data_IF_204443038314
#
_entry.id   IF_204443038314
#
_cell.length_a   1.000
_cell.length_b   1.000
_cell.length_c   1.000
_cell.angle_alpha   90.00
_cell.angle_beta   90.00
_cell.angle_gamma   90.00
#
_symmetry.space_group_name_H-M   'P 1'
#
loop_
_entity.id
_entity.type
_entity.pdbx_description
1 polymer ?
#
# COMPACT_ATOMS: atom_id res chain seq x y z
N UNK A 1 -22.63 11.83 8.41
CA UNK A 1 -23.26 12.25 7.72
C UNK A 1 -22.46 13.93 7.89
N UNK A 2 -22.25 14.48 6.33
CA UNK A 2 -22.03 16.36 6.57
C UNK A 2 -22.58 17.10 7.26
N UNK A 3 -24.12 16.96 7.12
CA UNK A 3 -25.01 17.91 7.36
C UNK A 3 -24.97 17.86 8.69
N UNK A 4 -24.21 17.13 9.87
CA UNK A 4 -23.71 17.47 11.05
C UNK A 4 -22.92 17.99 11.28
N UNK A 5 -22.02 18.76 9.97
CA UNK A 5 -21.26 19.90 10.40
C UNK A 5 -21.41 21.00 9.51
N UNK A 6 -22.02 22.04 10.69
CA UNK A 6 -22.15 23.29 10.31
C UNK A 6 -21.17 23.74 9.14
N UNK A 7 -20.96 24.68 7.82
CA UNK A 7 -20.23 25.16 7.75
C UNK A 7 -19.72 26.53 8.77
N UNK A 8 -18.63 26.96 8.49
CA UNK A 8 -17.61 27.80 9.13
C UNK A 8 -16.65 28.25 8.40
N UNK A 9 -16.14 29.85 9.50
CA UNK A 9 -15.08 30.62 8.47
C UNK A 9 -13.55 30.17 8.74
N UNK A 10 -12.82 30.90 7.68
CA UNK A 10 -11.19 30.18 7.04
C UNK A 10 -10.97 30.21 8.52
N UNK A 11 -10.90 31.06 9.20
CA UNK A 11 -10.21 31.20 11.01
C UNK A 11 -11.04 30.64 11.77
N UNK A 12 -12.00 29.72 12.01
CA UNK A 12 -12.72 28.56 13.14
C UNK A 12 -11.55 28.12 12.87
N UNK A 13 -11.70 27.12 14.44
CA UNK A 13 -10.81 26.21 15.20
C UNK A 13 -11.21 25.09 14.96
N UNK A 14 -12.71 25.16 14.44
CA UNK A 14 -13.13 23.72 14.14
C UNK A 14 -13.78 23.10 14.91
N UNK A 15 -14.50 22.11 14.94
CA UNK A 15 -15.22 20.98 16.02
C UNK A 15 -14.16 19.91 16.48
N UNK A 16 -14.44 19.52 17.20
CA UNK A 16 -14.01 18.07 18.11
C UNK A 16 -14.61 17.50 17.04
N UNK A 17 -13.66 16.74 16.49
CA UNK A 17 -14.66 15.26 15.91
C UNK A 17 -14.14 13.67 16.52
N UNK A 18 -13.36 13.43 17.39
CA UNK A 18 -13.32 12.50 18.73
C UNK A 18 -12.54 13.04 19.90
N UNK A 19 -12.79 12.47 20.72
CA UNK A 19 -12.04 12.94 22.17
C UNK A 19 -11.19 11.80 22.30
N UNK A 20 -9.75 12.51 22.03
CA UNK A 20 -8.18 11.37 22.51
C UNK A 20 -7.61 11.48 23.83
N UNK A 21 -8.89 12.13 24.89
CA UNK A 21 -7.84 12.08 26.25
C UNK A 21 -8.29 11.02 26.48
N UNK A 22 -6.92 9.99 27.29
CA UNK A 22 -6.45 8.99 27.98
C UNK A 22 -6.97 9.41 29.40
N UNK A 23 -6.86 8.75 29.89
CA UNK A 23 -7.48 8.27 31.65
C UNK A 23 -6.58 7.97 32.06
N UNK A 24 -5.37 7.23 31.68
CA UNK A 24 -3.89 6.67 32.04
C UNK A 24 -2.78 7.27 31.26
N UNK A 25 -3.54 8.72 30.71
CA UNK A 25 -2.22 9.78 30.63
C UNK A 25 -1.24 9.22 29.15
N UNK A 26 -2.13 8.39 28.52
CA UNK A 26 -1.79 7.96 27.08
C UNK A 26 -1.65 9.37 26.37
N UNK A 27 -0.72 9.13 25.19
CA UNK A 27 -0.50 10.22 23.57
C UNK A 27 -1.32 9.39 22.56
N UNK A 28 -2.94 9.59 22.74
CA UNK A 28 -3.02 9.23 21.54
C UNK A 28 -3.64 10.04 20.21
N UNK A 29 -3.17 9.57 19.49
CA UNK A 29 -2.80 10.11 17.79
C UNK A 29 -4.20 9.77 16.75
N UNK A 30 -4.45 10.43 16.25
CA UNK A 30 -5.32 10.41 14.51
C UNK A 30 -4.60 9.70 13.61
N UNK A 31 -4.71 8.13 13.60
CA UNK A 31 -3.53 7.31 12.17
C UNK A 31 -4.39 7.55 11.01
N UNK A 32 -5.39 7.95 11.26
CA UNK A 32 -6.47 8.11 9.63
C UNK A 32 -7.62 7.84 9.59
N UNK A 33 -8.09 8.60 8.22
CA UNK A 33 -9.77 8.55 8.16
C UNK A 33 -10.15 8.07 6.86
N UNK A 34 -11.43 7.35 6.89
CA UNK A 34 -12.07 6.68 6.03
C UNK A 34 -13.34 7.01 5.86
N UNK A 35 -13.63 7.43 4.46
CA UNK A 35 -15.17 7.45 4.47
C UNK A 35 -16.28 6.23 3.90
N UNK A 36 -16.89 5.80 4.28
CA UNK A 36 -17.94 4.63 4.04
C UNK A 36 -18.81 5.05 2.93
N UNK A 37 -18.42 4.77 1.63
CA UNK A 37 -19.17 5.49 0.77
C UNK A 37 -20.01 4.37 0.04
N UNK A 38 -19.80 2.95 0.39
CA UNK A 38 -20.32 2.12 0.18
C UNK A 38 -20.53 0.88 1.23
N UNK A 39 -21.92 0.59 1.56
CA UNK A 39 -22.05 -0.14 2.80
C UNK A 39 -21.90 -1.55 2.93
N UNK A 40 -21.23 -1.87 1.53
CA UNK A 40 -20.77 -3.28 1.49
C UNK A 40 -19.44 -3.34 1.88
N UNK A 41 -18.63 -2.17 1.88
CA UNK A 41 -17.37 -2.42 2.62
C UNK A 41 -17.26 -2.88 4.17
N UNK A 42 -15.64 -3.49 4.20
CA UNK A 42 -15.30 -3.72 5.80
C UNK A 42 -14.34 -2.70 6.20
N UNK A 43 -14.33 -2.75 7.10
CA UNK A 43 -13.20 -1.94 7.83
C UNK A 43 -11.51 -2.55 8.05
N UNK A 44 -10.78 -2.50 7.65
CA UNK A 44 -9.32 -2.96 7.31
C UNK A 44 -8.85 -2.29 8.10
N UNK A 45 -8.17 -2.87 9.49
CA UNK A 45 -7.25 -2.45 9.90
C UNK A 45 -6.10 -2.98 10.24
N UNK A 46 -4.46 -1.96 10.09
CA UNK A 46 -3.65 -2.56 10.00
C UNK A 46 -2.30 -2.40 11.32
N UNK A 47 -1.42 -2.91 11.86
CA UNK A 47 -0.71 -2.92 13.52
C UNK A 47 1.12 -2.66 12.74
N UNK A 48 1.51 -2.13 13.44
CA UNK A 48 3.11 -1.65 13.16
C UNK A 48 3.52 -3.23 13.13
N UNK A 49 3.07 -4.37 13.81
CA UNK A 49 4.55 -5.44 14.01
C UNK A 49 3.36 -6.52 13.20
N UNK A 50 2.78 -6.67 11.82
CA UNK A 50 2.16 -7.14 11.13
C UNK A 50 0.87 -7.60 11.32
N UNK A 51 0.22 -7.31 12.36
CA UNK A 51 -1.07 -8.01 12.32
C UNK A 51 -2.53 -6.82 11.77
N UNK A 52 -3.31 -7.56 11.88
CA UNK A 52 -4.54 -6.77 10.77
C UNK A 52 -5.86 -7.51 10.83
N UNK A 53 -6.86 -6.89 10.61
CA UNK A 53 -8.14 -7.82 10.24
C UNK A 53 -9.09 -6.46 9.56
N UNK A 54 -9.98 -7.42 8.98
CA UNK A 54 -10.88 -6.82 8.38
C UNK A 54 -12.29 -7.13 9.49
N UNK A 55 -12.88 -6.07 9.74
CA UNK A 55 -14.48 -6.43 10.13
C UNK A 55 -15.62 -5.64 9.34
N UNK A 56 -16.85 -5.99 9.76
CA UNK A 56 -18.04 -5.29 8.79
C UNK A 56 -18.40 -4.07 9.42
N UNK A 57 -18.71 -3.13 8.75
CA UNK A 57 -19.11 -1.88 9.04
C UNK A 57 -20.19 -1.76 10.02
N UNK A 58 -21.24 -2.40 10.28
CA UNK A 58 -22.24 -2.80 10.92
C UNK A 58 -21.90 -3.19 12.17
N UNK A 59 -20.61 -3.73 12.64
CA UNK A 59 -19.59 -3.69 14.16
C UNK A 59 -19.75 -2.49 14.76
N UNK A 60 -19.53 -1.15 14.05
CA UNK A 60 -19.57 0.11 14.45
C UNK A 60 -20.30 0.49 14.54
N UNK A 61 -20.86 1.18 15.66
CA UNK A 61 -22.56 2.15 16.13
C UNK A 61 -22.35 3.26 15.23
N UNK A 62 -22.97 3.95 14.81
CA UNK A 62 -23.11 5.42 14.83
C UNK A 62 -23.13 6.41 16.13
N UNK A 63 -22.27 6.90 16.21
CA UNK A 63 -21.46 7.80 17.63
C UNK A 63 -22.00 9.48 16.76
N UNK A 64 -21.94 10.14 17.73
CA UNK A 64 -22.09 11.60 17.47
C UNK A 64 -20.03 11.97 17.64
N UNK A 65 -19.72 12.86 16.89
CA UNK A 65 -18.52 13.16 16.98
C UNK A 65 -17.98 14.14 18.78
N UNK A 66 -16.82 13.76 18.94
CA UNK A 66 -16.50 14.24 20.08
C UNK A 66 -16.84 13.05 20.76
N UNK A 67 -16.98 12.18 20.81
CA UNK A 67 -16.47 10.81 21.58
C UNK A 67 -15.90 9.99 21.93
N UNK A 68 -15.34 9.58 22.48
CA UNK A 68 -14.33 8.36 22.97
C UNK A 68 -14.41 6.91 21.68
N UNK A 69 -15.26 6.86 21.10
CA UNK A 69 -15.40 5.89 19.79
C UNK A 69 -15.48 4.44 20.54
N UNK A 70 -15.63 3.89 19.69
CA UNK A 70 -15.29 2.26 19.84
C UNK A 70 -13.99 1.41 19.32
N UNK A 71 -13.57 0.61 20.54
CA UNK A 71 -12.40 -0.38 20.25
C UNK A 71 -12.45 -0.99 18.48
N UNK A 72 -11.33 -1.47 18.00
CA UNK A 72 -11.15 -1.72 16.83
C UNK A 72 -10.34 -2.93 16.83
N UNK A 73 -9.15 -3.22 17.41
CA UNK A 73 -8.73 -3.92 17.74
C UNK A 73 -8.13 -4.09 18.98
N UNK A 74 -7.51 -5.05 19.89
CA UNK A 74 -6.53 -5.64 20.90
C UNK A 74 -5.48 -4.85 20.15
N UNK A 75 -4.80 -3.92 20.73
CA UNK A 75 -3.55 -3.41 21.03
C UNK A 75 -2.92 -4.26 22.58
N UNK A 76 -1.86 -4.51 22.06
CA UNK A 76 -0.94 -5.64 22.98
C UNK A 76 0.52 -5.10 22.30
N UNK A 77 1.47 -6.06 23.42
CA UNK A 77 3.08 -5.47 22.86
C UNK A 77 3.14 -6.66 21.57
N UNK A 78 2.68 -7.77 21.62
CA UNK A 78 2.67 -8.55 20.06
C UNK A 78 1.97 -7.99 18.78
N UNK A 79 1.30 -6.82 19.17
CA UNK A 79 0.77 -6.00 17.77
C UNK A 79 1.40 -5.36 17.34
N UNK A 80 1.54 -4.35 18.51
CA UNK A 80 1.86 -2.58 18.35
C UNK A 80 0.83 -1.97 17.82
N UNK A 81 1.35 -0.60 17.56
CA UNK A 81 0.57 0.42 17.53
C UNK A 81 -0.38 0.11 16.14
N UNK A 82 -1.29 0.91 16.32
CA UNK A 82 -2.12 0.74 14.70
C UNK A 82 -1.42 2.00 14.24
N UNK A 83 -1.10 1.54 12.59
CA UNK A 83 -0.55 2.23 11.12
C UNK A 83 -1.71 2.63 10.56
N UNK A 84 -2.93 2.46 10.67
CA UNK A 84 -3.17 2.29 8.90
C UNK A 84 -4.90 1.99 9.20
N UNK A 85 -5.93 2.39 8.18
CA UNK A 85 -7.28 2.23 8.97
C UNK A 85 -7.65 2.58 7.15
N UNK A 86 -8.42 1.62 6.59
CA UNK A 86 -8.88 1.13 4.98
C UNK A 86 -10.42 0.49 5.25
N UNK A 87 -11.18 1.50 3.99
CA UNK A 87 -12.74 0.72 3.53
C UNK A 87 -12.22 0.46 2.64
N UNK A 88 -12.35 -1.25 2.68
CA UNK A 88 -12.20 -2.29 1.76
C UNK A 88 -13.18 -2.93 1.05
N UNK A 89 -13.27 -3.75 0.12
CA UNK A 89 -14.14 -4.35 -0.24
C UNK A 89 -13.22 -6.55 -0.95
N UNK A 90 -13.87 -7.27 -0.93
CA UNK A 90 -13.25 -8.59 -1.70
C UNK A 90 -12.42 -8.16 -3.28
N UNK A 91 -12.97 -7.33 -3.99
CA UNK A 91 -12.02 -6.96 -5.13
C UNK A 91 -11.02 -5.96 -5.07
N UNK A 92 -10.86 -6.02 -3.90
CA UNK A 92 -8.97 -5.19 -3.72
C UNK A 92 -8.19 -5.74 -3.51
N UNK A 93 -6.83 -5.49 -3.64
CA UNK A 93 -5.72 -5.64 -2.99
C UNK A 93 -4.92 -4.56 -1.92
N UNK A 94 -4.49 -5.28 -0.94
CA UNK A 94 -4.00 -4.81 -0.14
C UNK A 94 -1.65 -4.55 0.05
N UNK A 95 -1.58 -3.60 -0.24
CA UNK A 95 0.05 -3.20 -0.40
C UNK A 95 0.48 -2.80 0.99
N UNK A 96 1.58 -3.65 1.21
CA UNK A 96 2.14 -3.39 2.52
C UNK A 96 3.52 -3.05 2.78
N UNK A 97 3.72 -2.18 3.00
CA UNK A 97 5.34 -1.64 2.95
C UNK A 97 6.10 -1.38 4.74
N UNK A 98 7.31 -2.13 4.74
CA UNK A 98 7.44 -1.80 6.00
C UNK A 98 8.89 -1.00 5.59
N UNK A 99 9.50 -0.49 7.21
CA UNK A 99 10.17 0.75 7.30
C UNK A 99 11.50 0.29 6.31
N UNK A 100 11.95 -1.49 6.67
CA UNK A 100 13.16 -1.95 5.99
C UNK A 100 12.82 -2.01 4.35
N UNK A 101 11.85 -1.31 3.80
CA UNK A 101 11.24 -1.88 2.02
C UNK A 101 10.95 -2.90 1.77
N UNK A 102 10.55 -3.74 2.86
CA UNK A 102 9.92 -4.77 2.14
C UNK A 102 8.73 -4.65 1.78
N UNK A 103 7.95 -4.92 0.25
CA UNK A 103 6.51 -4.45 -0.45
C UNK A 103 6.09 -5.86 -0.16
N UNK A 104 4.94 -6.12 0.48
CA UNK A 104 3.86 -7.37 -0.13
C UNK A 104 2.49 -6.75 -0.69
N UNK A 105 1.91 -7.47 -1.48
CA UNK A 105 0.71 -7.54 -2.35
C UNK A 105 -0.38 -8.77 -1.84
N UNK A 106 -1.51 -8.58 -1.10
CA UNK A 106 -2.19 -9.40 -1.12
C UNK A 106 -3.47 -9.31 -1.59
N UNK A 107 -4.50 -10.41 -1.67
CA UNK A 107 -5.76 -10.45 -1.83
C UNK A 107 -6.61 -10.22 -0.28
N UNK A 108 -7.01 -8.88 -0.71
CA UNK A 108 -8.10 -8.33 0.34
C UNK A 108 -9.29 -9.79 1.28
N UNK A 109 -9.80 -10.50 -0.13
CA UNK A 109 -10.62 -11.77 -0.31
C UNK A 109 -10.11 -12.81 0.84
N UNK A 110 -8.73 -12.94 1.24
CA UNK A 110 -8.07 -14.19 1.46
C UNK A 110 -7.86 -13.56 2.90
N UNK A 111 -8.55 -12.55 3.57
CA UNK A 111 -8.89 -12.28 4.92
C UNK A 111 -9.83 -12.43 5.45
N UNK A 112 -10.34 -13.68 6.45
CA UNK A 112 -11.38 -13.35 6.72
C UNK A 112 -12.29 -12.40 7.63
N UNK A 113 -13.63 -11.80 7.28
CA UNK A 113 -14.40 -10.57 8.23
C UNK A 113 -13.82 -11.24 9.72
N UNK A 114 -13.97 -10.39 10.82
CA UNK A 114 -13.52 -10.92 11.99
C UNK A 114 -14.33 -9.73 12.51
N UNK A 115 -14.80 -10.16 14.00
CA UNK A 115 -15.89 -9.06 15.17
C UNK A 115 -14.68 -8.24 15.31
N UNK A 116 -15.42 -6.99 15.66
CA UNK A 116 -14.37 -5.90 15.91
C UNK A 116 -13.25 -5.92 17.19
N UNK A 117 -14.19 -6.67 18.84
CA UNK A 117 -13.02 -6.25 19.80
C UNK A 117 -11.70 -7.35 19.08
N UNK A 118 -11.79 -8.54 18.61
CA UNK A 118 -10.40 -9.45 18.09
C UNK A 118 -8.73 -8.47 17.83
N UNK A 119 -7.93 -9.61 18.32
CA UNK A 119 -6.61 -8.93 17.68
C UNK A 119 -6.21 -9.46 16.66
N UNK A 120 -7.23 -9.63 15.60
CA UNK A 120 -6.97 -9.91 14.43
C UNK A 120 -5.47 -11.25 14.36
N UNK A 121 -5.36 -11.25 12.41
CA UNK A 121 -4.39 -12.45 12.30
C UNK A 121 -3.34 -11.45 11.81
N UNK A 122 -1.99 -12.36 11.86
CA UNK A 122 -1.05 -11.95 11.64
C UNK A 122 -0.88 -11.74 9.55
N UNK A 123 -1.24 -10.96 9.24
CA UNK A 123 -1.11 -10.53 7.06
C UNK A 123 0.82 -10.61 6.82
N UNK A 124 1.41 -10.44 7.40
CA UNK A 124 2.82 -10.18 7.42
C UNK A 124 4.04 -10.94 8.61
N UNK A 125 4.94 -11.67 8.19
CA UNK A 125 6.00 -11.97 8.94
C UNK A 125 7.14 -11.19 8.92
N UNK A 126 7.41 -9.71 10.20
CA UNK A 126 8.63 -9.02 10.38
C UNK A 126 9.27 -9.62 11.07
N UNK A 127 10.46 -9.09 10.84
CA UNK A 127 11.59 -9.68 11.59
C UNK A 127 12.23 -8.46 12.84
N UNK A 128 12.37 -8.91 13.83
CA UNK A 128 12.15 -8.17 15.44
C UNK A 128 12.62 -6.66 15.18
N UNK A 129 13.43 -6.05 14.22
CA UNK A 129 13.72 -4.54 13.88
C UNK A 129 13.10 -3.90 12.66
N UNK A 130 12.28 -4.86 12.39
CA UNK A 130 11.37 -3.79 11.24
C UNK A 130 9.63 -3.67 11.38
N UNK A 131 9.31 -2.49 11.27
CA UNK A 131 7.77 -2.64 11.38
C UNK A 131 6.85 -1.78 10.23
N UNK A 132 5.59 -2.27 10.04
CA UNK A 132 4.62 -1.33 9.03
C UNK A 132 5.22 -0.18 8.47
N UNK A 133 5.38 0.56 7.60
CA UNK A 133 5.36 1.59 7.26
C UNK A 133 4.49 2.43 6.57
N UNK A 134 3.52 1.93 5.92
CA UNK A 134 2.31 2.24 4.88
C UNK A 134 1.40 0.95 4.83
N UNK A 135 0.44 1.46 4.80
CA UNK A 135 -0.51 0.58 4.06
C UNK A 135 -1.61 1.52 3.36
N UNK A 136 -1.49 0.66 1.81
CA UNK A 136 -2.39 1.27 0.73
C UNK A 136 -3.37 0.44 0.66
N UNK A 137 -4.67 0.54 -0.38
CA UNK A 137 -5.40 -0.39 -0.95
C UNK A 137 -5.23 -0.03 -2.76
N UNK A 138 -5.18 -1.09 -2.85
CA UNK A 138 -5.27 -0.98 -4.85
C UNK A 138 -6.29 -1.74 -5.08
N UNK A 139 -6.83 -1.15 -6.25
CA UNK A 139 -7.78 -2.20 -7.31
C UNK A 139 -7.09 -3.22 -7.58
N UNK A 140 -7.85 -4.82 -7.54
CA UNK A 140 -7.55 -6.43 -7.71
C UNK A 140 -7.61 -6.08 -9.69
N UNK A 141 -5.97 -5.70 -9.98
CA UNK A 141 -6.24 -6.37 -11.25
C UNK A 141 -5.92 -7.98 -11.86
N UNK A 142 -7.19 -8.19 -12.23
CA UNK A 142 -7.23 -9.61 -13.13
C UNK A 142 -5.93 -9.81 -14.59
N UNK A 143 -5.16 -10.52 -13.73
CA UNK A 143 -4.23 -10.56 -14.92
C UNK A 143 -5.07 -11.20 -15.84
N UNK A 144 -4.95 -10.47 -16.94
CA UNK A 144 -5.04 -10.48 -18.19
C UNK A 144 -4.14 -11.00 -18.89
N UNK A 145 -3.83 -12.25 -19.08
CA UNK A 145 -3.11 -13.03 -19.99
C UNK A 145 -2.50 -11.64 -20.94
N UNK A 146 -0.81 -11.02 -20.84
CA UNK A 146 -0.31 -10.71 -21.47
C UNK A 146 -0.19 -11.76 -22.56
N UNK A 147 -0.97 -12.13 -24.01
CA UNK A 147 -0.42 -12.51 -25.15
C UNK A 147 1.18 -12.04 -25.41
N UNK A 148 2.17 -13.09 -24.82
CA UNK A 148 3.29 -12.52 -25.58
C UNK A 148 3.37 -13.22 -26.58
N UNK A 149 3.35 -11.77 -27.61
CA UNK A 149 3.38 -11.93 -28.82
C UNK A 149 5.09 -12.30 -29.32
N UNK A 150 4.91 -13.69 -29.40
CA UNK A 150 6.08 -14.04 -29.92
C UNK A 150 6.07 -13.97 -31.35
N UNK A 151 6.71 -13.19 -31.73
CA UNK A 151 6.72 -13.10 -33.51
C UNK A 151 7.33 -11.38 -33.60
N UNK A 152 8.86 -11.18 -33.06
CA UNK A 152 9.57 -10.12 -33.79
C UNK A 152 10.84 -10.82 -34.30
N UNK A 153 11.66 -12.01 -35.33
CA UNK A 153 12.19 -12.02 -35.62
C UNK A 153 13.10 -11.05 -36.24
N UNK A 154 14.40 -10.63 -36.01
CA UNK A 154 15.29 -9.85 -36.65
C UNK A 154 15.48 -10.17 -38.36
N UNK A 155 14.53 -9.96 -38.70
CA UNK A 155 15.06 -10.15 -40.19
C UNK A 155 16.47 -8.67 -40.62
N UNK A 156 17.42 -10.32 -40.78
CA UNK A 156 19.21 -9.98 -41.02
C UNK A 156 19.59 -10.27 -42.31
N UNK A 157 18.63 -9.01 -43.21
CA UNK A 157 18.86 -9.06 -44.70
C UNK A 157 20.41 -7.55 -44.61
N UNK A 158 21.52 -8.41 -44.61
CA UNK A 158 22.56 -8.23 -45.43
C UNK A 158 22.60 -7.20 -46.21
N UNK A 159 22.99 -6.18 -46.90
CA UNK A 159 22.97 -5.86 -48.73
C UNK A 159 24.50 -6.27 -48.66
N UNK A 160 24.64 -7.00 -49.92
CA UNK A 160 25.51 -7.51 -50.61
C UNK A 160 26.65 -6.25 -50.97
N UNK A 161 27.93 -6.50 -50.89
CA UNK A 161 28.94 -5.38 -51.40
C UNK A 161 29.12 -5.65 -52.57
N UNK A 162 29.16 -4.79 -53.01
CA UNK A 162 29.89 -4.49 -54.37
C UNK A 162 30.85 -3.74 -54.48
N UNK A 163 32.19 -5.00 -54.95
CA UNK A 163 33.41 -4.49 -55.12
C UNK A 163 33.67 -3.27 -56.37
N UNK A 164 34.38 -2.47 -55.78
CA UNK A 164 35.28 -2.19 -56.52
C UNK A 164 36.63 -1.47 -56.06
N UNK A 165 37.71 -2.10 -56.86
CA UNK A 165 39.25 -2.19 -56.74
C UNK A 165 39.73 -0.87 -57.44
N UNK A 166 40.87 -0.33 -57.06
CA UNK A 166 41.69 -0.08 -57.66
C UNK A 166 43.06 0.59 -56.66
N UNK A 167 43.84 0.08 -57.35
CA UNK A 167 45.27 -0.28 -56.87
C UNK A 167 46.23 0.71 -55.98
N UNK A 168 47.33 0.09 -56.21
CA UNK A 168 48.47 0.91 -56.39
C UNK A 168 49.32 1.87 -55.58
N UNK A 169 50.30 0.92 -54.93
CA UNK A 169 52.17 1.81 -54.88
C UNK A 169 51.96 3.09 -53.37
N UNK A 170 52.95 2.63 -52.64
CA UNK A 170 54.27 1.89 -52.56
C UNK A 170 54.55 2.86 -51.70
N UNK A 171 56.18 2.46 -51.21
CA UNK A 171 56.47 2.82 -49.73
C UNK A 171 57.28 2.81 -48.83
N UNK A 172 58.18 2.00 -48.57
CA UNK A 172 59.36 1.50 -48.00
C UNK A 172 59.19 2.58 -46.98
N UNK A 173 59.83 2.19 -45.40
CA UNK A 173 60.96 2.34 -45.04
C UNK A 173 60.56 2.86 -43.44
N UNK A 174 61.36 1.65 -42.90
CA UNK A 174 62.19 2.10 -41.64
C UNK A 174 62.51 3.39 -40.52
N UNK A 175 62.88 3.16 -39.28
CA UNK A 175 64.13 2.68 -38.48
C UNK A 175 63.46 2.99 -37.00
N UNK A 176 63.82 2.17 -36.41
CA UNK A 176 64.67 1.93 -35.13
C UNK A 176 63.92 2.92 -34.01
N UNK A 177 64.39 2.82 -33.06
CA UNK A 177 65.41 3.30 -31.73
C UNK A 177 64.64 4.45 -30.54
N UNK A 178 64.32 4.04 -29.95
CA UNK A 178 65.22 3.50 -28.50
C UNK A 178 63.65 3.35 -27.40
#
# INVERSE_FOLDING_TARGET
PEEKVRPMGRNASGVIGIDLNDEEGGNNEVIGMICIDNPESNVLVVSEKGYGKRSDIDEYRVTNRGGKGVKTINITDKTGNLVGIKSVTDANDLMIITKNGITIRMNVSDLRVMGRATQGVRLINIQDNDSIAAVTKVDHEDETETEIVEGATPDNSSPENSTENYGNEGGEASDKVE
#
